data_IF_251450350919
#
_entry.id   IF_251450350919
#
_cell.length_a   1.000
_cell.length_b   1.000
_cell.length_c   1.000
_cell.angle_alpha   90.00
_cell.angle_beta   90.00
_cell.angle_gamma   90.00
#
_symmetry.space_group_name_H-M   'P 1'
#
loop_
_entity.id
_entity.type
_entity.pdbx_description
1 polymer ?
#
# COMPACT_ATOMS: atom_id res chain seq x y z
N UNK A 1 -6.92 -15.45 5.72
CA UNK A 1 -7.25 -14.61 5.21
C UNK A 1 -8.32 -14.45 4.09
N UNK A 2 -9.65 -14.02 4.02
CA UNK A 2 -10.89 -14.52 3.19
C UNK A 2 -10.81 -13.89 2.27
N UNK A 3 -10.12 -14.38 0.65
CA UNK A 3 -9.96 -13.75 -0.64
C UNK A 3 -11.03 -12.24 -1.11
N UNK A 4 -12.42 -12.51 -0.43
CA UNK A 4 -13.16 -11.80 -0.45
C UNK A 4 -12.96 -10.30 -0.36
N UNK A 5 -12.52 -9.68 0.49
CA UNK A 5 -11.86 -8.63 0.32
C UNK A 5 -10.72 -7.54 -0.34
N UNK A 6 -10.03 -8.40 -1.54
CA UNK A 6 -9.61 -8.14 -2.12
C UNK A 6 -10.18 -7.44 -3.60
N UNK A 7 -11.43 -7.73 -3.74
CA UNK A 7 -12.49 -6.92 -4.93
C UNK A 7 -13.21 -6.03 -4.41
N UNK A 8 -12.60 -4.88 -3.95
CA UNK A 8 -13.55 -3.57 -3.63
C UNK A 8 -13.89 -3.10 -4.86
N UNK A 9 -15.02 -2.28 -4.97
CA UNK A 9 -15.22 -2.51 -6.22
C UNK A 9 -14.31 -0.83 -7.42
N UNK A 10 -14.03 0.28 -6.08
CA UNK A 10 -13.08 1.17 -5.73
C UNK A 10 -11.87 0.85 -6.54
N UNK A 11 -11.35 -0.28 -6.56
CA UNK A 11 -9.81 -0.63 -6.95
C UNK A 11 -10.17 -0.68 -8.54
N UNK A 12 -11.00 -1.15 -9.08
CA UNK A 12 -11.14 -1.17 -10.82
C UNK A 12 -11.45 0.09 -11.65
N UNK A 13 -11.80 0.86 -10.23
CA UNK A 13 -11.50 2.53 -11.27
C UNK A 13 -10.55 3.25 -11.20
N UNK A 14 -9.26 2.84 -10.48
CA UNK A 14 -7.95 2.82 -10.09
C UNK A 14 -7.42 2.87 -11.76
N UNK A 15 -7.63 1.76 -12.45
CA UNK A 15 -7.44 1.10 -13.84
C UNK A 15 -7.85 1.85 -14.41
N UNK A 16 -8.41 3.45 -14.81
CA UNK A 16 -9.14 3.98 -15.55
C UNK A 16 -7.81 4.83 -16.04
N UNK A 17 -7.05 4.90 -14.86
CA UNK A 17 -5.97 5.49 -15.03
C UNK A 17 -4.98 5.31 -16.23
N UNK A 18 -4.73 5.87 -17.33
CA UNK A 18 -3.84 4.96 -18.53
C UNK A 18 -2.84 4.83 -18.30
N UNK A 19 -1.75 5.90 -17.37
CA UNK A 19 -0.54 5.66 -17.01
C UNK A 19 0.03 4.88 -15.91
N UNK A 20 -1.03 4.84 -14.99
CA UNK A 20 -0.62 3.76 -14.42
C UNK A 20 -1.09 2.06 -15.17
N UNK A 21 -1.68 1.99 -15.93
CA UNK A 21 -1.96 0.40 -16.52
C UNK A 21 -1.00 0.18 -17.14
N UNK A 22 -0.43 1.37 -18.06
CA UNK A 22 0.97 1.11 -18.43
C UNK A 22 2.66 1.19 -17.92
N UNK A 23 2.41 1.66 -16.52
CA UNK A 23 4.03 1.15 -15.47
C UNK A 23 3.31 -0.56 -15.03
N UNK A 24 2.58 -0.68 -14.78
CA UNK A 24 1.71 -2.10 -14.91
C UNK A 24 2.08 -3.08 -15.64
N UNK A 25 1.70 -2.85 -16.94
CA UNK A 25 2.40 -3.24 -18.41
C UNK A 25 3.80 -3.84 -18.06
N UNK A 26 4.85 -2.65 -18.26
CA UNK A 26 5.76 -2.26 -18.52
C UNK A 26 6.52 -3.19 -17.48
N UNK A 27 6.25 -3.41 -16.27
CA UNK A 27 6.62 -4.07 -15.08
C UNK A 27 6.75 -5.40 -15.49
N UNK A 28 5.21 -6.26 -16.05
CA UNK A 28 5.27 -7.45 -16.59
C UNK A 28 5.47 -7.99 -17.97
N UNK A 29 6.25 -7.05 -18.67
CA UNK A 29 6.91 -7.22 -19.88
C UNK A 29 8.20 -7.33 -19.40
N UNK A 30 9.22 -6.66 -19.01
CA UNK A 30 10.18 -6.51 -17.98
C UNK A 30 10.32 -7.87 -17.30
N UNK A 31 9.36 -8.15 -16.17
CA UNK A 31 9.40 -9.81 -15.46
C UNK A 31 9.58 -10.58 -16.45
N UNK A 32 8.61 -10.75 -17.11
CA UNK A 32 8.77 -11.85 -18.17
C UNK A 32 9.76 -12.11 -18.87
N UNK A 33 10.71 -10.93 -19.97
CA UNK A 33 11.69 -10.62 -20.51
C UNK A 33 12.68 -11.52 -20.02
N UNK A 34 12.91 -10.83 -18.63
CA UNK A 34 14.43 -11.02 -17.89
C UNK A 34 13.27 -12.90 -16.94
N UNK A 35 12.91 -13.19 -16.33
CA UNK A 35 12.65 -14.23 -16.19
C UNK A 35 12.79 -15.42 -17.44
N UNK A 36 12.46 -15.34 -18.42
CA UNK A 36 12.60 -15.91 -20.16
C UNK A 36 14.09 -16.28 -19.89
N UNK A 37 14.99 -14.44 -20.12
CA UNK A 37 16.41 -15.06 -20.37
C UNK A 37 17.19 -15.09 -19.19
N UNK A 38 16.82 -15.49 -17.82
CA UNK A 38 17.03 -16.17 -16.60
C UNK A 38 16.79 -17.82 -17.05
N UNK A 39 16.01 -18.39 -17.58
CA UNK A 39 16.07 -19.70 -17.98
C UNK A 39 17.12 -19.66 -18.69
N UNK A 40 17.24 -19.55 -19.92
CA UNK A 40 18.41 -19.71 -20.73
C UNK A 40 19.56 -19.01 -20.55
N UNK A 41 19.99 -18.38 -20.23
CA UNK A 41 21.57 -17.50 -19.50
C UNK A 41 21.80 -17.60 -18.49
N UNK A 42 21.48 -18.25 -17.04
CA UNK A 42 21.48 -18.35 -15.53
C UNK A 42 22.08 -19.63 -14.97
N UNK A 43 23.13 -19.89 -14.44
CA UNK A 43 23.16 -21.15 -13.91
C UNK A 43 22.05 -21.48 -12.57
N UNK A 44 21.40 -20.21 -11.70
CA UNK A 44 20.41 -20.65 -10.97
C UNK A 44 19.24 -20.05 -11.04
N UNK A 45 18.50 -20.13 -12.40
CA UNK A 45 16.90 -19.56 -12.70
C UNK A 45 16.00 -19.25 -12.01
N UNK A 46 16.00 -20.25 -11.10
CA UNK A 46 14.35 -19.67 -9.87
C UNK A 46 15.09 -19.22 -9.01
N UNK A 47 15.96 -18.75 -8.40
CA UNK A 47 16.58 -18.29 -7.22
C UNK A 47 16.68 -16.62 -7.91
N UNK A 48 16.94 -16.37 -9.60
CA UNK A 48 16.54 -15.13 -9.97
C UNK A 48 15.11 -14.84 -9.96
N UNK A 49 14.09 -15.54 -10.33
CA UNK A 49 13.72 -15.38 -11.23
C UNK A 49 12.07 -14.92 -9.09
N UNK A 50 12.62 -15.97 -8.25
CA UNK A 50 12.45 -15.20 -7.00
C UNK A 50 13.05 -14.07 -6.51
N UNK A 51 13.94 -13.48 -7.03
CA UNK A 51 14.11 -12.08 -6.56
C UNK A 51 13.19 -11.22 -7.56
N UNK A 52 13.14 -11.53 -8.68
CA UNK A 52 12.61 -11.01 -9.72
C UNK A 52 10.79 -10.74 -9.18
N UNK A 53 10.21 -11.94 -8.40
CA UNK A 53 8.78 -11.67 -8.41
C UNK A 53 8.80 -11.15 -7.05
N UNK A 54 9.82 -10.99 -6.08
CA UNK A 54 9.82 -10.45 -5.34
C UNK A 54 9.86 -8.72 -4.91
N UNK A 55 10.86 -8.40 -5.73
CA UNK A 55 10.59 -6.83 -6.60
C UNK A 55 9.74 -6.19 -6.66
N UNK A 56 8.82 -7.07 -7.59
CA UNK A 56 7.12 -6.88 -8.41
C UNK A 56 6.39 -6.71 -7.38
N UNK A 57 6.75 -7.77 -6.14
CA UNK A 57 5.73 -7.68 -5.12
C UNK A 57 5.61 -6.67 -4.33
N UNK A 58 6.99 -6.28 -4.25
CA UNK A 58 6.72 -4.89 -3.39
C UNK A 58 6.62 -3.46 -4.08
N UNK A 59 6.90 -3.57 -5.56
CA UNK A 59 6.46 -2.72 -5.88
C UNK A 59 5.23 -1.29 -6.36
N UNK A 60 4.18 -3.72 -6.29
CA UNK A 60 2.77 -3.35 -7.06
C UNK A 60 1.78 -3.76 -6.02
N UNK A 61 0.67 -2.80 -6.14
CA UNK A 61 -0.17 -3.76 -5.66
C UNK A 61 -0.93 -4.77 -5.75
N UNK A 62 -1.83 -5.96 -4.93
CA UNK A 62 -1.78 -7.21 -4.72
C UNK A 62 -2.34 -8.23 -5.57
N UNK A 63 -3.26 -7.10 -6.45
CA UNK A 63 -3.75 -7.84 -7.89
C UNK A 63 -2.74 -7.54 -8.77
N UNK A 64 -2.11 -6.69 -9.10
CA UNK A 64 -0.61 -6.30 -10.06
C UNK A 64 0.33 -7.47 -9.85
N UNK A 65 0.03 -7.87 -8.78
CA UNK A 65 1.70 -9.14 -8.56
C UNK A 65 0.85 -10.33 -8.56
N UNK A 66 0.04 -10.44 -7.89
CA UNK A 66 -0.48 -11.73 -8.25
C UNK A 66 -0.98 -12.43 -9.40
N UNK A 67 -1.36 -11.00 -10.50
CA UNK A 67 -0.90 -11.19 -11.98
C UNK A 67 0.59 -11.99 -12.66
N UNK A 68 1.34 -11.26 -12.07
CA UNK A 68 2.81 -11.33 -12.56
C UNK A 68 3.31 -12.51 -12.32
N UNK A 69 2.98 -12.83 -10.78
CA UNK A 69 3.09 -14.06 -10.35
C UNK A 69 2.54 -15.09 -11.28
N UNK A 70 1.02 -15.09 -11.82
CA UNK A 70 0.76 -16.35 -12.09
C UNK A 70 1.12 -16.14 -13.48
N UNK A 71 1.43 -15.16 -14.17
CA UNK A 71 1.72 -15.35 -15.93
C UNK A 71 3.27 -16.00 -15.71
N UNK A 72 4.10 -15.73 -14.55
CA UNK A 72 5.74 -15.66 -15.22
C UNK A 72 5.43 -17.36 -13.98
N UNK A 73 4.88 -17.90 -13.45
CA UNK A 73 4.44 -19.24 -13.02
C UNK A 73 4.34 -20.20 -14.39
N UNK A 74 3.27 -19.37 -15.28
CA UNK A 74 2.51 -20.42 -15.68
C UNK A 74 3.64 -20.60 -17.05
N UNK A 75 4.33 -19.24 -17.35
CA UNK A 75 5.69 -19.18 -18.96
C UNK A 75 6.59 -19.72 -18.23
N UNK A 76 6.82 -20.13 -17.03
CA UNK A 76 7.99 -20.89 -16.45
C UNK A 76 7.69 -23.03 -16.17
N UNK A 77 6.58 -23.06 -16.32
CA UNK A 77 5.94 -24.35 -16.35
C UNK A 77 5.58 -24.63 -17.78
N UNK A 78 5.55 -23.58 -18.52
CA UNK A 78 5.48 -24.34 -19.90
C UNK A 78 6.74 -24.58 -20.73
N UNK A 79 8.05 -23.88 -20.33
CA UNK A 79 9.26 -23.94 -20.95
C UNK A 79 9.62 -25.02 -20.55
N UNK A 80 9.07 -25.68 -19.17
CA UNK A 80 9.37 -26.59 -18.62
C UNK A 80 8.72 -28.32 -19.44
N UNK A 81 8.23 -27.86 -19.50
CA UNK A 81 7.09 -29.03 -20.26
C UNK A 81 7.93 -28.93 -22.04
N UNK A 82 8.09 -27.87 -22.60
CA UNK A 82 8.39 -27.79 -24.00
C UNK A 82 10.05 -28.81 -24.21
N UNK A 83 10.52 -28.08 -23.01
CA UNK A 83 12.27 -28.67 -23.12
C UNK A 83 12.73 -28.72 -22.25
N UNK A 84 12.81 -29.79 -21.36
CA UNK A 84 12.82 -30.57 -19.83
C UNK A 84 14.70 -30.68 -19.54
N UNK A 85 15.21 -30.50 -21.09
CA UNK A 85 16.74 -30.29 -20.88
C UNK A 85 17.05 -28.97 -20.61
N UNK A 86 16.35 -28.41 -20.33
CA UNK A 86 16.77 -26.67 -19.60
C UNK A 86 17.36 -26.94 -18.59
N UNK A 87 16.61 -27.63 -17.49
CA UNK A 87 16.96 -28.25 -16.03
C UNK A 87 18.50 -28.47 -15.97
N UNK A 88 18.64 -29.96 -16.88
CA UNK A 88 19.56 -30.61 -17.07
C UNK A 88 20.78 -30.00 -17.36
N UNK A 89 20.97 -28.80 -18.30
CA UNK A 89 22.02 -28.14 -18.70
C UNK A 89 22.90 -27.88 -17.51
N UNK A 90 24.37 -28.26 -17.49
CA UNK A 90 24.94 -28.02 -16.05
C UNK A 90 25.61 -27.12 -16.85
N UNK A 91 25.60 -25.77 -15.83
CA UNK A 91 26.40 -24.25 -16.35
C UNK A 91 27.34 -24.92 -15.09
N UNK A 92 28.40 -25.73 -14.83
CA UNK A 92 28.79 -26.35 -13.89
C UNK A 92 30.41 -25.11 -13.32
N UNK A 93 30.71 -24.68 -14.31
CA UNK A 93 31.50 -23.84 -14.13
C UNK A 93 31.45 -23.06 -12.99
N UNK A 94 29.80 -21.92 -13.38
CA UNK A 94 29.84 -21.02 -12.04
C UNK A 94 29.17 -21.71 -10.74
N UNK A 95 28.73 -22.64 -11.15
CA UNK A 95 28.34 -23.49 -10.12
C UNK A 95 28.83 -23.90 -9.04
N UNK A 96 30.23 -24.74 -9.77
CA UNK A 96 31.24 -25.05 -8.74
C UNK A 96 32.03 -24.08 -8.12
N UNK A 97 32.19 -22.53 -8.40
CA UNK A 97 33.06 -22.19 -8.31
C UNK A 97 32.22 -20.91 -7.54
N UNK A 98 31.43 -21.16 -7.53
CA UNK A 98 30.19 -19.81 -6.59
C UNK A 98 29.01 -20.58 -5.84
N UNK A 99 29.16 -21.22 -5.47
CA UNK A 99 28.02 -22.10 -4.69
C UNK A 99 27.37 -21.68 -3.98
N UNK A 100 27.62 -20.04 -3.16
CA UNK A 100 27.07 -19.51 -2.25
C UNK A 100 26.26 -18.77 -2.66
N UNK A 101 26.43 -18.00 -4.20
CA UNK A 101 25.02 -16.99 -4.90
C UNK A 101 23.67 -17.09 -4.94
N UNK A 102 23.13 -18.10 -4.87
CA UNK A 102 21.96 -18.29 -4.77
C UNK A 102 21.69 -18.08 -3.46
N UNK A 103 22.29 -18.56 -1.92
CA UNK A 103 21.95 -17.83 -0.67
C UNK A 103 22.26 -16.42 -0.51
N UNK A 104 23.27 -15.72 -1.04
CA UNK A 104 23.08 -14.52 -0.85
C UNK A 104 22.46 -13.84 -1.41
N UNK A 105 21.52 -13.99 -2.94
CA UNK A 105 20.73 -13.76 -3.53
C UNK A 105 19.32 -13.66 -2.79
N UNK A 106 18.76 -14.78 -2.21
CA UNK A 106 17.57 -15.28 -1.29
C UNK A 106 17.70 -13.64 -0.48
N UNK A 107 18.70 -13.61 0.12
CA UNK A 107 18.62 -12.61 1.47
C UNK A 107 18.48 -11.38 0.31
N UNK A 108 18.74 -10.43 -0.13
CA UNK A 108 18.39 -9.78 -0.76
C UNK A 108 16.91 -9.21 -0.33
N UNK A 109 16.42 -9.80 -1.25
CA UNK A 109 14.62 -9.95 -0.32
C UNK A 109 14.55 -9.69 0.84
N UNK A 110 14.60 -10.28 1.85
CA UNK A 110 14.24 -10.55 2.91
C UNK A 110 15.12 -9.51 3.51
N UNK A 111 15.55 -8.62 3.51
CA UNK A 111 16.30 -7.83 3.98
C UNK A 111 15.88 -6.14 3.12
N UNK A 112 15.50 -5.88 2.08
CA UNK A 112 14.53 -5.05 1.30
C UNK A 112 13.29 -4.96 2.01
N UNK A 113 12.76 -6.59 2.20
CA UNK A 113 11.82 -6.37 2.93
C UNK A 113 11.16 -5.79 4.41
N UNK A 114 11.98 -6.14 4.56
CA UNK A 114 12.57 -5.56 6.35
C UNK A 114 12.65 -4.00 6.38
N UNK A 115 13.46 -3.52 5.75
CA UNK A 115 13.52 -1.98 5.64
C UNK A 115 12.61 -1.56 5.04
N UNK A 116 12.05 -2.15 4.12
CA UNK A 116 10.31 -1.08 3.32
C UNK A 116 9.13 -1.66 4.53
N UNK A 117 9.15 -2.54 4.87
CA UNK A 117 8.43 -2.44 6.17
C UNK A 117 8.85 -2.00 7.67
N UNK A 118 9.77 -1.64 8.00
CA UNK A 118 10.01 -0.79 8.71
C UNK A 118 9.77 0.80 8.27
N UNK A 119 10.31 0.89 7.40
CA UNK A 119 9.72 2.51 6.76
C UNK A 119 8.49 2.92 6.81
N UNK A 120 7.73 1.65 6.39
CA UNK A 120 5.80 2.24 6.44
C UNK A 120 5.38 2.18 7.52
N UNK A 121 6.24 1.14 8.73
CA UNK A 121 5.82 1.11 10.06
C UNK A 121 6.31 2.50 10.43
N UNK A 122 7.13 2.72 10.47
CA UNK A 122 7.45 4.05 10.75
C UNK A 122 6.61 5.29 10.53
N UNK A 123 5.87 5.53 9.52
CA UNK A 123 5.68 6.51 8.67
C UNK A 123 4.35 6.21 9.26
N UNK A 124 3.38 5.15 9.00
CA UNK A 124 2.12 5.21 9.98
C UNK A 124 2.23 5.39 11.51
N UNK A 125 3.58 4.88 11.78
CA UNK A 125 3.13 5.65 13.48
C UNK A 125 3.43 6.84 13.67
N UNK A 126 4.39 7.46 13.05
CA UNK A 126 4.42 8.91 12.94
C UNK A 126 2.68 9.53 12.64
N UNK A 127 1.95 9.05 11.69
CA UNK A 127 0.46 9.47 11.20
C UNK A 127 -0.51 9.49 12.73
N UNK A 128 -0.21 8.26 13.23
CA UNK A 128 -1.34 7.46 14.32
C UNK A 128 -0.79 8.40 15.62
N UNK A 129 0.01 8.95 15.96
CA UNK A 129 1.07 9.24 17.24
C UNK A 129 0.55 10.42 17.09
N UNK A 130 0.77 11.76 15.43
CA UNK A 130 0.28 12.68 15.21
C UNK A 130 -1.12 13.01 15.27
N UNK A 131 -2.32 11.99 14.73
CA UNK A 131 -3.67 12.52 15.48
C UNK A 131 -3.62 12.21 16.74
N UNK A 132 -3.34 11.03 17.13
CA UNK A 132 -3.55 11.08 18.64
C UNK A 132 -2.90 12.20 19.45
N UNK A 133 -1.96 12.64 19.38
CA UNK A 133 -1.75 13.95 19.88
C UNK A 133 -2.77 14.90 19.63
N UNK A 134 -2.87 15.25 18.16
CA UNK A 134 -4.27 16.45 17.93
C UNK A 134 -5.35 16.19 18.48
N UNK A 135 -6.08 14.77 18.54
CA UNK A 135 -7.19 14.16 19.17
C UNK A 135 -7.14 14.54 20.91
N UNK A 136 -6.07 14.30 21.67
CA UNK A 136 -5.91 14.76 22.97
C UNK A 136 -5.77 15.80 23.12
N UNK A 137 -5.10 16.71 22.15
CA UNK A 137 -4.83 18.24 22.24
C UNK A 137 -6.29 19.55 22.39
N UNK A 138 -6.76 18.07 21.43
CA UNK A 138 -8.19 18.61 21.21
C UNK A 138 -9.14 18.66 22.67
N UNK A 139 -8.98 17.37 23.13
CA UNK A 139 -10.16 16.70 23.87
C UNK A 139 -9.92 17.21 25.24
N UNK A 140 -8.61 17.66 25.74
CA UNK A 140 -8.27 17.75 26.94
C UNK A 140 -8.17 20.11 27.23
N UNK A 141 -8.30 20.51 26.08
CA UNK A 141 -8.33 21.93 25.81
C UNK A 141 -9.44 22.24 27.17
N UNK A 142 -8.98 23.68 27.74
CA UNK A 142 -10.00 24.41 28.22
C UNK A 142 -10.83 25.21 27.47
N UNK A 143 -10.33 25.39 26.38
CA UNK A 143 -10.85 26.34 25.17
C UNK A 143 -11.58 25.52 24.66
N UNK A 144 -13.48 25.71 24.27
CA UNK A 144 -13.62 25.39 23.24
C UNK A 144 -13.48 24.87 22.06
N UNK A 145 -13.26 23.97 21.41
CA UNK A 145 -12.87 24.10 20.20
C UNK A 145 -13.92 22.49 19.05
N UNK A 146 -13.63 22.85 17.98
CA UNK A 146 -15.07 21.78 17.05
C UNK A 146 -14.23 22.09 15.92
N UNK A 147 -14.87 20.76 15.57
CA UNK A 147 -14.50 20.85 13.43
C UNK A 147 -15.72 20.69 13.02
N UNK A 148 -15.66 21.73 12.23
CA UNK A 148 -17.06 22.11 11.67
C UNK A 148 -17.17 21.96 9.70
N UNK A 149 -17.98 21.25 9.21
CA UNK A 149 -17.84 20.90 7.96
C UNK A 149 -18.41 22.52 7.00
N UNK A 150 -18.11 22.30 5.78
CA UNK A 150 -18.76 23.19 4.95
C UNK A 150 -19.89 23.59 4.91
N UNK A 151 -20.90 22.68 5.27
CA UNK A 151 -22.36 22.91 5.24
C UNK A 151 -22.67 23.51 6.65
N UNK A 152 -21.50 23.39 7.49
CA UNK A 152 -21.91 23.64 8.89
C UNK A 152 -22.20 23.13 9.93
N UNK A 153 -21.84 21.78 9.49
CA UNK A 153 -22.54 20.83 10.56
C UNK A 153 -21.32 19.86 11.22
N UNK A 154 -21.58 20.04 12.70
CA UNK A 154 -20.34 20.02 13.64
C UNK A 154 -19.42 18.31 13.50
N UNK A 155 -18.77 18.17 12.62
CA UNK A 155 -17.70 17.07 12.68
C UNK A 155 -17.19 16.58 13.87
N UNK A 156 -16.53 17.51 14.84
CA UNK A 156 -15.90 16.85 16.30
C UNK A 156 -16.19 17.98 17.20
N UNK A 157 -16.51 17.89 18.15
CA UNK A 157 -16.61 19.01 19.40
C UNK A 157 -15.32 18.70 20.26
N UNK A 158 -14.81 19.10 21.46
CA UNK A 158 -14.34 19.14 23.11
C UNK A 158 -15.46 18.95 23.60
N UNK A 159 -14.57 18.42 25.23
CA UNK A 159 -15.54 18.44 26.55
C UNK A 159 -16.27 19.94 26.59
N UNK A 160 -14.69 20.69 26.69
CA UNK A 160 -14.93 22.43 27.04
C UNK A 160 -16.09 23.10 26.44
N UNK A 161 -16.40 22.49 24.60
CA UNK A 161 -17.12 23.34 24.36
C UNK A 161 -18.91 22.61 24.71
N UNK A 162 -19.08 21.59 24.92
CA UNK A 162 -19.95 20.75 25.69
C UNK A 162 -20.32 21.33 26.36
N UNK A 163 -19.41 21.75 27.62
CA UNK A 163 -19.86 22.13 28.75
C UNK A 163 -20.06 24.14 28.54
N UNK A 164 -19.49 24.59 27.85
CA UNK A 164 -19.65 25.97 27.74
C UNK A 164 -20.96 26.28 26.98
N UNK A 165 -21.55 25.44 26.13
CA UNK A 165 -23.04 25.41 25.33
C UNK A 165 -23.73 25.05 26.28
N UNK A 166 -23.65 23.94 26.97
CA UNK A 166 -24.94 23.25 27.69
C UNK A 166 -25.50 22.00 27.17
N UNK A 167 -24.67 21.70 25.89
CA UNK A 167 -24.89 20.71 25.15
C UNK A 167 -24.21 19.46 25.09
N UNK A 168 -24.70 18.29 24.90
CA UNK A 168 -23.54 17.07 24.71
C UNK A 168 -23.60 16.94 23.32
N UNK A 169 -22.16 15.94 23.12
CA UNK A 169 -21.58 15.87 21.79
C UNK A 169 -22.74 15.32 21.16
N UNK A 170 -23.71 14.51 21.23
CA UNK A 170 -24.37 13.76 20.03
C UNK A 170 -25.48 15.11 19.55
N UNK A 171 -26.27 15.84 21.11
CA UNK A 171 -27.07 16.91 20.34
C UNK A 171 -26.75 17.94 19.26
N UNK A 172 -25.25 18.35 19.83
CA UNK A 172 -24.41 19.36 18.64
C UNK A 172 -24.25 18.55 17.37
N UNK A 173 -24.07 17.26 17.37
CA UNK A 173 -23.96 16.61 15.82
C UNK A 173 -25.62 16.30 15.21
N UNK A 174 -26.38 16.72 16.30
CA UNK A 174 -27.83 16.92 15.27
C UNK A 174 -28.18 18.59 14.60
N UNK A 175 -27.14 19.26 14.88
CA UNK A 175 -27.51 20.99 15.35
C UNK A 175 -26.22 21.20 14.04
N UNK A 176 -26.60 22.38 13.79
CA UNK A 176 -25.70 22.96 12.87
C UNK A 176 -25.04 24.27 13.60
N UNK A 177 -24.03 24.46 13.33
CA UNK A 177 -23.12 26.10 14.25
C UNK A 177 -24.14 27.09 13.54
N UNK A 178 -24.87 27.12 12.81
CA UNK A 178 -26.18 28.08 12.20
C UNK A 178 -27.08 28.55 13.04
N UNK A 179 -27.65 27.26 13.80
CA UNK A 179 -28.86 27.40 14.78
C UNK A 179 -28.24 27.81 16.32
N UNK A 180 -26.89 27.64 16.36
CA UNK A 180 -26.63 28.45 17.72
C UNK A 180 -26.14 29.05 17.84
N UNK A 181 -25.31 30.01 16.77
CA UNK A 181 -24.62 31.67 16.84
C UNK A 181 -25.86 32.31 16.32
N UNK A 182 -25.64 33.40 17.36
CA UNK A 182 -26.59 34.67 16.91
C UNK A 182 -26.71 35.46 15.11
N UNK A 183 -27.51 35.85 14.99
CA UNK A 183 -28.01 36.27 13.52
C UNK A 183 -27.57 37.08 12.98
N UNK A 184 -26.57 37.73 13.75
CA UNK A 184 -25.66 39.40 13.75
C UNK A 184 -24.31 38.89 13.20
N UNK A 185 -23.81 37.93 14.09
CA UNK A 185 -22.63 37.45 14.04
C UNK A 185 -22.15 35.88 12.82
N UNK A 186 -23.63 35.78 12.17
CA UNK A 186 -23.58 34.55 11.28
C UNK A 186 -22.83 35.37 10.30
N UNK A 187 -23.14 36.60 9.57
CA UNK A 187 -22.31 37.23 8.14
C UNK A 187 -21.09 37.31 8.47
N UNK A 188 -20.52 37.39 9.81
CA UNK A 188 -19.24 37.17 10.00
C UNK A 188 -17.96 36.40 9.69
N UNK A 189 -18.90 34.97 9.82
CA UNK A 189 -18.01 34.13 9.87
C UNK A 189 -18.63 33.16 8.53
N UNK A 190 -19.03 33.80 7.83
CA UNK A 190 -19.14 33.18 6.29
C UNK A 190 -18.64 33.77 5.09
N UNK A 191 -17.24 34.80 5.57
CA UNK A 191 -16.41 35.22 3.80
C UNK A 191 -15.47 34.28 4.65
#
# INVERSE_FOLDING_TARGET
MPLGLLFKPHYLLRHRNPRLLFESLLTLAITLTLSWLSMLYLPWPFTFIIVLLMWSAVRLPRMEAFLIFLTTVMMVSLMMAADPSLLATPRTYLMRHMPWLPFLLILLPANIMTMVMYAFRAERKHISESETRFRNAMEYSAIGMALVGTEGQWLQSNKALCQFLGYSQEELRGLTFQQLTWPEDLNKDLQ
#
